data_IF_077214973863
#
_entry.id   IF_077214973863
#
_cell.length_a   1.000
_cell.length_b   1.000
_cell.length_c   1.000
_cell.angle_alpha   90.00
_cell.angle_beta   90.00
_cell.angle_gamma   90.00
#
_symmetry.space_group_name_H-M   'P 1'
#
loop_
_entity.id
_entity.type
_entity.pdbx_description
1 polymer ?
#
# COMPACT_ATOMS: atom_id res chain seq x y z
N UNK A 1 -54.06 11.30 -14.70
CA UNK A 1 -53.06 10.29 -15.39
C UNK A 1 -52.35 10.78 -16.55
N UNK A 2 -50.84 10.55 -16.51
CA UNK A 2 -49.78 11.84 -17.56
C UNK A 2 -49.49 12.79 -17.21
N UNK A 3 -48.99 13.13 -15.82
CA UNK A 3 -47.58 13.57 -15.43
C UNK A 3 -46.56 13.15 -15.62
N UNK A 4 -46.11 11.77 -16.24
CA UNK A 4 -44.90 11.12 -16.11
C UNK A 4 -44.68 10.73 -17.44
N UNK A 5 -44.21 12.06 -18.31
CA UNK A 5 -43.41 12.25 -19.66
C UNK A 5 -42.61 13.29 -19.96
N UNK A 6 -41.93 13.58 -18.35
CA UNK A 6 -40.92 14.61 -19.29
C UNK A 6 -39.58 14.51 -18.26
N UNK A 7 -38.73 12.83 -18.08
CA UNK A 7 -37.63 12.46 -17.22
C UNK A 7 -37.04 11.52 -18.55
N UNK A 8 -37.12 11.52 -20.02
CA UNK A 8 -36.44 10.46 -20.28
C UNK A 8 -35.37 10.90 -21.23
N UNK A 9 -34.93 12.33 -21.17
CA UNK A 9 -33.68 12.77 -22.12
C UNK A 9 -32.96 13.22 -21.78
N UNK A 10 -32.10 12.94 -20.40
CA UNK A 10 -31.37 13.67 -20.13
C UNK A 10 -29.99 12.76 -19.46
N UNK A 11 -30.37 11.28 -19.60
CA UNK A 11 -29.73 10.59 -18.92
C UNK A 11 -28.14 9.82 -20.31
N UNK A 12 -27.36 10.46 -21.29
CA UNK A 12 -26.65 9.50 -22.66
C UNK A 12 -25.16 9.95 -21.66
N UNK A 13 -24.99 10.52 -20.55
CA UNK A 13 -23.77 10.29 -19.89
C UNK A 13 -23.41 9.51 -18.11
N UNK A 14 -23.01 8.29 -18.73
CA UNK A 14 -21.16 7.77 -18.95
C UNK A 14 -21.19 6.33 -19.11
N UNK A 15 -21.05 6.40 -20.02
CA UNK A 15 -21.02 4.37 -20.49
C UNK A 15 -19.30 4.44 -20.30
N UNK A 16 -18.45 4.03 -20.25
CA UNK A 16 -17.11 3.16 -20.39
C UNK A 16 -16.13 3.56 -18.89
N UNK A 17 -17.22 2.86 -17.45
CA UNK A 17 -15.96 2.11 -16.88
C UNK A 17 -15.34 0.63 -17.30
N UNK A 18 -14.44 0.36 -17.64
CA UNK A 18 -14.02 -0.68 -18.25
C UNK A 18 -14.47 -1.47 -16.95
N UNK A 19 -14.29 -2.47 -16.67
CA UNK A 19 -14.77 -3.55 -15.95
C UNK A 19 -13.22 -3.87 -15.87
N UNK A 20 -12.78 -3.68 -14.35
CA UNK A 20 -12.10 -4.46 -13.44
C UNK A 20 -12.88 -5.23 -12.95
N UNK A 21 -13.16 -6.63 -13.36
CA UNK A 21 -14.16 -7.36 -12.21
C UNK A 21 -13.22 -7.00 -11.27
N UNK A 22 -13.41 -6.48 -9.82
CA UNK A 22 -12.94 -7.25 -8.23
C UNK A 22 -13.90 -7.68 -8.06
N UNK A 23 -13.36 -9.32 -8.30
CA UNK A 23 -13.90 -10.66 -7.79
C UNK A 23 -14.00 -10.37 -6.15
N UNK A 24 -15.06 -9.97 -5.82
CA UNK A 24 -15.63 -10.35 -4.22
C UNK A 24 -15.58 -11.52 -4.17
N UNK A 25 -14.22 -12.14 -4.04
CA UNK A 25 -14.30 -13.73 -3.50
C UNK A 25 -13.87 -13.51 -1.44
N UNK A 26 -15.15 -13.72 -1.21
CA UNK A 26 -15.63 -14.27 -0.21
C UNK A 26 -14.61 -13.70 1.04
N UNK A 27 -15.30 -12.59 1.77
CA UNK A 27 -15.05 -12.53 3.49
C UNK A 27 -14.58 -14.02 3.94
N UNK A 28 -14.05 -14.71 3.86
CA UNK A 28 -13.52 -15.60 4.59
C UNK A 28 -12.74 -15.54 6.12
N UNK A 29 -13.32 -15.35 6.90
CA UNK A 29 -13.07 -15.97 8.17
C UNK A 29 -11.62 -16.25 8.61
N UNK A 30 -10.63 -14.66 8.73
CA UNK A 30 -9.48 -14.94 9.37
C UNK A 30 -9.62 -14.97 11.45
N UNK A 31 -9.99 -16.41 11.41
CA UNK A 31 -9.60 -16.53 13.13
C UNK A 31 -8.49 -15.74 13.42
N UNK A 32 -9.24 -15.75 14.88
CA UNK A 32 -8.24 -15.23 16.03
C UNK A 32 -6.69 -16.00 16.27
N UNK A 33 -5.82 -15.21 15.19
CA UNK A 33 -4.21 -15.56 15.52
C UNK A 33 -3.91 -15.09 16.33
N UNK A 34 -3.94 -16.15 18.13
CA UNK A 34 -3.69 -16.13 19.24
C UNK A 34 -1.52 -15.38 18.79
N UNK A 35 -1.42 -14.70 19.83
CA UNK A 35 -0.80 -13.98 19.81
C UNK A 35 0.55 -15.00 20.20
N UNK A 36 1.26 -15.80 19.13
CA UNK A 36 2.74 -16.64 19.15
C UNK A 36 3.72 -15.89 19.73
N UNK A 37 4.00 -15.12 20.92
CA UNK A 37 5.09 -15.10 21.67
C UNK A 37 6.19 -16.22 21.45
N UNK A 38 6.55 -17.02 20.28
CA UNK A 38 7.33 -18.50 20.78
C UNK A 38 7.92 -18.48 18.97
N UNK A 39 8.65 -17.53 18.48
CA UNK A 39 9.60 -17.38 17.78
C UNK A 39 10.67 -16.90 18.00
N UNK A 40 11.81 -17.25 19.05
CA UNK A 40 12.75 -16.14 18.90
C UNK A 40 13.50 -17.60 19.74
N UNK A 41 14.50 -18.50 18.88
CA UNK A 41 15.11 -19.35 18.96
C UNK A 41 15.82 -19.51 17.81
N UNK A 42 15.57 -19.16 16.53
CA UNK A 42 16.27 -19.42 15.78
C UNK A 42 17.99 -18.57 15.58
N UNK A 43 18.57 -18.43 15.96
CA UNK A 43 20.20 -17.82 16.15
C UNK A 43 20.00 -16.87 14.75
N UNK A 44 19.65 -15.34 15.21
CA UNK A 44 20.00 -13.98 14.56
C UNK A 44 21.28 -14.40 14.26
N UNK A 45 22.19 -15.20 13.81
CA UNK A 45 23.58 -14.67 13.51
C UNK A 45 23.44 -13.70 12.91
N UNK A 46 24.05 -12.15 14.20
CA UNK A 46 24.21 -11.24 13.26
C UNK A 46 25.19 -11.28 12.52
N UNK A 47 25.08 -11.03 10.90
CA UNK A 47 26.22 -10.92 10.07
C UNK A 47 25.63 -9.81 9.66
N UNK A 48 26.83 -9.12 8.76
CA UNK A 48 26.77 -7.44 8.43
C UNK A 48 25.34 -7.25 7.72
N UNK A 49 24.81 -5.92 7.76
CA UNK A 49 23.74 -5.21 7.41
C UNK A 49 23.45 -6.05 5.86
N UNK A 50 23.15 -7.13 5.98
CA UNK A 50 22.48 -7.39 4.51
C UNK A 50 20.93 -6.46 3.54
N UNK A 51 21.28 -5.91 2.79
CA UNK A 51 20.40 -4.86 2.04
C UNK A 51 19.02 -5.65 1.91
N UNK A 52 17.97 -5.02 2.27
CA UNK A 52 16.54 -5.60 2.12
C UNK A 52 16.28 -6.08 0.13
N UNK A 53 15.19 -6.88 -0.08
CA UNK A 53 15.56 -7.33 -0.79
C UNK A 53 14.29 -7.60 -1.29
N UNK A 54 13.91 -6.36 -1.92
CA UNK A 54 12.03 -6.17 -2.46
C UNK A 54 11.80 -6.84 -3.55
N UNK A 55 10.78 -6.89 -4.14
CA UNK A 55 9.84 -7.11 -5.64
C UNK A 55 8.79 -6.31 -5.50
N UNK A 56 9.01 -5.47 -6.55
CA UNK A 56 7.59 -4.64 -6.88
C UNK A 56 6.44 -5.09 -7.15
N UNK A 57 6.31 -5.91 -7.52
CA UNK A 57 4.82 -7.00 -7.57
C UNK A 57 4.66 -7.57 -5.92
N UNK A 58 5.47 -7.53 -4.95
CA UNK A 58 5.17 -7.87 -3.35
C UNK A 58 4.48 -6.38 -3.23
N UNK A 59 4.46 -5.34 -3.61
CA UNK A 59 3.76 -4.12 -3.36
C UNK A 59 2.62 -4.26 -2.54
N UNK A 60 1.39 -4.89 -2.99
CA UNK A 60 0.20 -5.00 -1.89
C UNK A 60 0.08 -5.42 -0.53
N UNK A 61 1.19 -6.54 -0.82
CA UNK A 61 1.56 -7.28 0.38
C UNK A 61 2.44 -6.59 1.44
N UNK A 62 3.33 -5.90 1.03
CA UNK A 62 4.17 -5.08 1.95
C UNK A 62 3.15 -3.95 2.38
N UNK A 63 2.44 -3.04 1.17
CA UNK A 63 1.75 -1.38 1.92
C UNK A 63 1.04 -2.42 3.05
N UNK A 64 0.62 -3.53 2.77
CA UNK A 64 -0.56 -4.40 4.18
C UNK A 64 0.03 -4.66 4.89
N UNK A 65 1.66 -5.01 5.53
CA UNK A 65 2.28 -4.98 6.78
C UNK A 65 2.65 -3.64 6.69
N UNK A 66 3.16 -2.76 6.12
CA UNK A 66 3.78 -1.41 6.52
C UNK A 66 2.28 -0.64 7.17
N UNK A 67 1.25 -0.60 6.85
CA UNK A 67 0.12 -0.03 7.37
C UNK A 67 -0.08 -1.00 8.95
N UNK A 68 -0.14 -1.86 9.02
CA UNK A 68 0.00 -2.07 10.50
C UNK A 68 1.08 -2.40 11.23
N UNK A 69 2.26 -2.17 10.86
CA UNK A 69 3.54 -2.10 11.52
C UNK A 69 3.78 -0.65 11.81
N UNK A 70 3.47 0.45 11.30
CA UNK A 70 3.18 1.81 11.66
C UNK A 70 2.16 2.38 11.91
N UNK A 71 1.13 1.68 12.03
CA UNK A 71 -0.19 1.95 12.38
C UNK A 71 -0.82 3.09 11.87
N UNK A 72 -0.84 3.01 10.99
CA UNK A 72 -1.39 3.93 9.70
C UNK A 72 -2.59 4.06 9.54
N UNK A 73 -3.08 5.41 9.14
CA UNK A 73 -4.92 5.54 9.60
C UNK A 73 -4.90 6.49 7.83
N UNK A 74 -6.03 6.49 7.23
CA UNK A 74 -6.36 6.85 5.91
C UNK A 74 -7.08 7.60 6.41
N UNK A 75 -7.64 9.10 5.73
CA UNK A 75 -9.15 9.33 6.17
C UNK A 75 -10.14 8.93 5.39
N UNK A 76 -9.75 8.76 4.07
CA UNK A 76 -10.91 7.93 2.87
C UNK A 76 -10.08 7.33 2.36
N UNK A 77 -11.00 6.67 0.92
CA UNK A 77 -10.47 5.83 0.12
C UNK A 77 -9.69 6.51 -1.03
N UNK A 78 -9.89 7.64 -0.92
CA UNK A 78 -8.86 8.31 -2.06
C UNK A 78 -7.45 8.64 -1.45
N UNK A 79 -7.74 8.49 -0.15
CA UNK A 79 -6.47 9.51 0.65
C UNK A 79 -5.42 7.63 0.72
N UNK A 80 -6.33 6.59 1.28
CA UNK A 80 -5.97 5.23 0.69
C UNK A 80 -4.93 4.94 -0.45
N UNK A 81 -5.74 5.28 -1.56
CA UNK A 81 -5.16 4.75 -2.75
C UNK A 81 -3.87 5.93 -3.46
N UNK A 82 -3.72 7.24 -2.69
CA UNK A 82 -2.81 8.06 -2.62
C UNK A 82 -1.52 7.34 -2.43
N UNK A 83 -1.75 7.41 -0.83
CA UNK A 83 -0.80 6.43 -0.28
C UNK A 83 -0.48 5.54 -0.68
N UNK A 84 -1.12 4.67 -1.22
CA UNK A 84 -0.64 2.89 -1.53
C UNK A 84 0.69 4.05 -3.26
N UNK A 85 -0.26 4.53 -4.19
CA UNK A 85 0.47 4.99 -5.10
C UNK A 85 2.16 5.54 -4.56
N UNK A 86 2.28 6.42 -3.68
CA UNK A 86 3.16 6.63 -3.35
C UNK A 86 4.35 5.57 -2.58
N UNK A 87 3.82 5.21 -1.99
CA UNK A 87 4.85 3.75 -1.51
C UNK A 87 5.17 2.96 -2.39
N UNK A 88 4.48 2.28 -3.89
CA UNK A 88 4.91 1.78 -4.71
C UNK A 88 5.85 2.54 -5.20
N UNK A 89 5.73 3.77 -5.42
CA UNK A 89 7.10 4.72 -6.24
C UNK A 89 7.89 5.02 -5.74
N UNK A 90 8.28 5.42 -3.93
CA UNK A 90 9.03 4.99 -3.02
C UNK A 90 9.82 3.52 -2.90
N UNK A 91 8.92 2.52 -3.23
CA UNK A 91 9.26 1.06 -3.15
C UNK A 91 10.25 0.90 -3.77
N UNK A 92 9.83 1.33 -5.38
CA UNK A 92 10.94 1.13 -6.70
C UNK A 92 11.66 1.80 -6.46
N UNK A 93 12.33 3.02 -6.11
CA UNK A 93 12.78 3.74 -5.42
C UNK A 93 14.57 3.12 -4.05
N UNK A 94 13.21 2.81 -3.23
CA UNK A 94 14.14 1.73 -1.99
C UNK A 94 15.02 0.67 -3.34
N UNK A 95 14.06 0.13 -4.28
CA UNK A 95 15.04 -1.46 -4.95
C UNK A 95 16.22 -0.67 -6.04
N UNK A 96 15.48 0.63 -6.57
CA UNK A 96 17.20 1.19 -7.08
C UNK A 96 17.85 1.50 -6.46
N UNK A 97 17.99 2.16 -5.43
CA UNK A 97 19.19 2.51 -4.49
C UNK A 97 20.03 1.41 -4.12
N UNK A 98 19.63 0.77 -3.39
CA UNK A 98 19.86 -0.74 -3.35
C UNK A 98 20.57 -1.47 -4.16
N UNK A 99 19.83 -1.66 -5.36
CA UNK A 99 21.07 -2.12 -6.57
C UNK A 99 22.09 -1.51 -6.92
N UNK A 100 22.27 0.12 -7.06
CA UNK A 100 23.18 0.58 -7.17
C UNK A 100 24.11 1.23 -6.65
N UNK A 101 23.67 1.01 -5.18
CA UNK A 101 24.76 1.95 -4.03
C UNK A 101 25.12 1.02 -3.34
N UNK A 102 26.65 0.74 -3.39
CA UNK A 102 26.99 -0.83 -2.14
C UNK A 102 27.21 -0.17 -0.76
N UNK A 103 27.60 1.20 -0.63
CA UNK A 103 27.45 1.84 0.16
C UNK A 103 26.48 2.64 1.18
N UNK A 104 25.11 2.49 0.93
CA UNK A 104 23.72 2.63 1.29
C UNK A 104 23.28 1.99 1.30
N UNK A 105 22.38 1.43 2.43
CA UNK A 105 20.88 1.10 2.48
C UNK A 105 19.80 1.31 2.55
N UNK A 106 18.92 1.28 1.79
CA UNK A 106 17.51 2.22 1.76
C UNK A 106 16.37 0.64 2.13
N UNK A 107 15.65 1.22 2.73
CA UNK A 107 14.11 0.40 3.77
C UNK A 107 13.06 1.15 3.44
N UNK A 108 12.07 0.38 3.95
CA UNK A 108 10.85 0.60 4.13
C UNK A 108 10.57 1.10 5.72
N UNK A 109 10.25 2.42 5.61
CA UNK A 109 10.20 3.03 7.17
C UNK A 109 9.04 3.89 7.24
N UNK A 110 8.66 4.67 8.09
CA UNK A 110 7.61 5.01 8.92
C UNK A 110 7.01 6.27 7.62
N UNK A 111 8.12 6.50 6.90
CA UNK A 111 7.45 7.62 5.80
C UNK A 111 7.80 7.61 4.29
N UNK A 112 7.88 5.84 4.05
CA UNK A 112 7.43 4.88 2.95
C UNK A 112 6.09 5.23 1.88
N UNK A 113 4.91 5.69 2.51
CA UNK A 113 4.16 6.48 1.93
C UNK A 113 3.75 7.99 1.61
N UNK A 114 4.99 8.39 1.71
CA UNK A 114 4.38 9.96 2.02
C UNK A 114 5.05 10.61 0.58
N UNK A 115 4.33 11.76 0.23
CA UNK A 115 5.48 12.50 -0.99
C UNK A 115 5.77 13.65 -0.71
N UNK A 116 6.71 14.40 -1.27
CA UNK A 116 7.97 15.57 -0.56
C UNK A 116 6.98 16.01 -0.13
N UNK A 117 5.85 16.65 -0.49
CA UNK A 117 5.41 17.82 -0.24
C UNK A 117 4.73 17.38 1.36
N UNK A 118 4.51 16.02 1.81
CA UNK A 118 4.19 15.56 2.80
C UNK A 118 5.55 15.45 3.84
N UNK A 119 6.41 15.09 3.31
CA UNK A 119 7.44 14.64 4.04
C UNK A 119 8.47 16.11 4.37
N UNK A 120 8.54 16.81 3.30
CA UNK A 120 8.99 17.98 3.25
C UNK A 120 8.67 18.90 5.38
N UNK A 121 7.34 19.19 5.40
CA UNK A 121 7.35 19.19 6.79
C UNK A 121 7.73 18.67 8.32
N UNK A 122 7.83 17.45 7.69
CA UNK A 122 7.88 16.01 9.28
C UNK A 122 9.75 16.20 9.64
N UNK A 123 10.09 16.73 8.54
CA UNK A 123 11.77 15.89 8.06
C UNK A 123 12.27 17.51 8.55
N UNK A 124 11.89 19.09 8.01
CA UNK A 124 12.55 20.04 7.61
C UNK A 124 12.86 20.81 9.50
#
# INVERSE_FOLDING_TARGET
MKQIFLAIVSLTIITLVSAVEYKDETFDDYGELEFRSEIISEESDITADEKPTYKLKDAPKLFTEFVKNYSKEYKDEADFYKHYDNFVANLDEIIRINKENEDSVADINMFADLDEKELEPLVG
#
